data_IF_473197730847
#
_entry.id   IF_473197730847
#
_cell.length_a   1.000
_cell.length_b   1.000
_cell.length_c   1.000
_cell.angle_alpha   90.00
_cell.angle_beta   90.00
_cell.angle_gamma   90.00
#
_symmetry.space_group_name_H-M   'P 1'
#
loop_
_entity.id
_entity.type
_entity.pdbx_description
1 polymer ?
#
# COMPACT_ATOMS: atom_id res chain seq x y z
N UNK A 1 -2.60 -4.94 12.70
CA UNK A 1 -2.96 -5.52 11.04
C UNK A 1 -2.41 -6.65 11.78
N UNK A 2 -3.59 -7.88 11.66
CA UNK A 2 -3.23 -9.08 12.32
C UNK A 2 -2.45 -10.03 11.66
N UNK A 3 -2.22 -10.27 9.84
CA UNK A 3 -1.20 -10.84 9.54
C UNK A 3 0.10 -10.01 9.75
N UNK A 4 0.52 -9.21 10.45
CA UNK A 4 1.80 -8.52 10.42
C UNK A 4 2.49 -9.01 12.19
N UNK A 5 3.72 -9.65 12.39
CA UNK A 5 4.29 -10.15 13.46
C UNK A 5 4.44 -9.13 14.31
N UNK A 6 5.15 -8.21 13.56
CA UNK A 6 4.54 -6.55 14.89
C UNK A 6 4.16 -5.59 14.35
N UNK A 7 3.18 -5.70 15.56
CA UNK A 7 2.73 -4.15 15.24
C UNK A 7 3.03 -2.85 16.15
N UNK A 8 3.04 -2.17 14.80
CA UNK A 8 3.27 -0.62 15.31
C UNK A 8 3.07 0.36 15.48
N UNK A 9 2.87 1.25 16.81
CA UNK A 9 1.71 2.36 16.89
C UNK A 9 1.52 3.45 15.77
N UNK A 10 0.80 4.60 15.52
CA UNK A 10 0.81 5.64 14.44
C UNK A 10 1.24 5.39 13.18
N UNK A 11 0.82 4.33 12.73
CA UNK A 11 1.33 4.26 11.17
C UNK A 11 1.33 5.05 10.48
N UNK A 12 -0.48 6.41 10.30
CA UNK A 12 0.30 7.57 9.57
C UNK A 12 1.16 8.53 10.19
N UNK A 13 1.72 8.19 11.09
CA UNK A 13 2.36 9.57 11.82
C UNK A 13 4.10 8.60 10.87
N UNK A 14 3.90 7.41 10.97
CA UNK A 14 5.38 6.55 10.78
C UNK A 14 5.53 6.82 9.47
N UNK A 15 4.14 6.88 8.16
CA UNK A 15 4.59 7.09 7.10
C UNK A 15 4.73 8.23 6.31
N UNK A 16 4.60 9.58 7.19
CA UNK A 16 4.64 10.69 6.83
C UNK A 16 6.25 10.77 7.58
N UNK A 17 6.70 10.27 8.58
CA UNK A 17 8.11 10.38 8.77
C UNK A 17 9.15 9.69 8.09
N UNK A 18 8.86 8.54 6.85
CA UNK A 18 9.23 8.23 6.04
C UNK A 18 9.97 6.41 6.77
N UNK A 19 9.05 5.96 8.25
CA UNK A 19 9.39 5.34 9.32
C UNK A 19 8.50 3.94 9.11
N UNK A 20 7.88 3.97 8.19
CA UNK A 20 6.72 3.16 8.16
C UNK A 20 7.17 1.68 8.20
N UNK A 21 8.37 1.48 7.29
CA UNK A 21 8.79 0.27 7.02
C UNK A 21 9.70 -0.20 8.22
N UNK A 22 9.71 0.78 9.26
CA UNK A 22 11.07 0.40 10.31
C UNK A 22 10.98 -0.22 11.18
N UNK A 23 11.76 -0.88 12.18
CA UNK A 23 11.26 -1.69 13.42
C UNK A 23 10.12 -2.46 13.00
N UNK A 24 10.16 -3.26 11.82
CA UNK A 24 9.35 -4.47 11.87
C UNK A 24 10.39 -5.57 11.50
N UNK A 25 9.96 -6.61 11.36
CA UNK A 25 11.02 -7.62 11.12
C UNK A 25 10.80 -8.05 9.31
N UNK A 26 11.45 -8.57 8.86
CA UNK A 26 12.22 -8.71 7.87
C UNK A 26 10.45 -9.29 6.30
N UNK A 27 10.05 -10.18 7.07
CA UNK A 27 8.75 -10.98 6.29
C UNK A 27 7.65 -10.00 6.50
N UNK A 28 7.49 -9.26 7.90
CA UNK A 28 6.59 -7.63 7.76
C UNK A 28 6.42 -6.98 6.10
N UNK A 29 8.22 -6.59 6.11
CA UNK A 29 8.48 -5.78 5.36
C UNK A 29 8.06 -6.12 4.25
N UNK A 30 8.44 -7.05 3.62
CA UNK A 30 8.18 -8.18 2.10
C UNK A 30 6.84 -7.94 1.97
N UNK A 31 5.53 -8.71 3.29
CA UNK A 31 4.11 -8.03 2.94
C UNK A 31 3.91 -7.22 2.61
N UNK A 32 4.63 -5.88 2.96
CA UNK A 32 3.92 -4.43 3.33
C UNK A 32 4.15 -4.04 1.72
N UNK A 33 5.38 -4.20 1.58
CA UNK A 33 5.54 -3.65 -0.48
C UNK A 33 5.24 -4.11 -1.29
N UNK A 34 5.26 -5.91 -1.28
CA UNK A 34 4.18 -6.63 -2.07
C UNK A 34 2.62 -5.98 -2.05
N UNK A 35 1.74 -5.53 -0.78
CA UNK A 35 0.64 -5.40 -0.94
C UNK A 35 0.12 -3.77 -1.34
N UNK A 36 1.34 -2.83 -1.15
CA UNK A 36 1.27 -1.48 -1.27
C UNK A 36 1.72 -1.57 -3.08
N UNK A 37 2.30 -2.67 -3.62
CA UNK A 37 2.43 -2.79 -4.93
C UNK A 37 1.01 -3.17 -5.48
N UNK A 38 0.21 -4.71 -5.11
CA UNK A 38 -0.38 -4.80 -5.45
C UNK A 38 -1.99 -4.01 -5.22
N UNK A 39 -1.82 -3.29 -3.81
CA UNK A 39 -3.34 -2.40 -3.78
C UNK A 39 -3.03 -1.04 -5.14
N UNK A 40 -2.15 -0.45 -5.34
CA UNK A 40 -1.92 0.40 -6.67
C UNK A 40 -1.94 -0.24 -7.61
N UNK A 41 -1.96 -1.37 -7.89
CA UNK A 41 -1.86 -1.80 -8.98
C UNK A 41 -3.36 -1.82 -9.23
N UNK A 42 -4.10 -2.73 -8.31
CA UNK A 42 -5.49 -2.42 -8.37
C UNK A 42 -6.77 -1.49 -8.61
N UNK A 43 -5.98 0.28 -7.87
CA UNK A 43 -6.58 1.32 -7.97
C UNK A 43 -6.18 1.72 -9.10
N UNK A 44 -5.06 1.34 -9.61
CA UNK A 44 -4.59 2.14 -11.03
C UNK A 44 -5.55 1.39 -12.39
N UNK A 45 -5.89 0.49 -12.47
CA UNK A 45 -6.92 -0.70 -12.96
C UNK A 45 -8.31 -0.24 -12.80
N UNK A 46 -9.17 0.21 -11.61
CA UNK A 46 -10.09 0.52 -10.95
C UNK A 46 -10.50 1.63 -11.59
N UNK A 47 -10.01 2.71 -11.10
CA UNK A 47 -9.95 4.07 -10.60
C UNK A 47 -9.58 4.71 -12.15
N UNK A 48 -8.43 4.70 -12.51
CA UNK A 48 -7.79 5.29 -13.57
C UNK A 48 -7.53 4.87 -14.89
N UNK A 49 -8.34 3.40 -15.05
CA UNK A 49 -8.10 2.62 -16.31
C UNK A 49 -7.40 2.76 -17.01
N UNK A 50 -6.16 2.99 -15.62
CA UNK A 50 -4.37 2.62 -16.48
C UNK A 50 -3.77 1.21 -15.95
N UNK A 51 -4.20 0.06 -16.25
CA UNK A 51 -3.48 -0.97 -16.03
C UNK A 51 -1.94 -0.53 -15.82
N UNK A 52 -1.51 -1.37 -14.81
CA UNK A 52 0.28 -1.45 -14.20
C UNK A 52 1.12 -2.24 -15.61
N UNK A 53 1.80 -1.60 -16.09
CA UNK A 53 2.44 -2.38 -17.93
C UNK A 53 2.99 -3.55 -17.31
N UNK A 54 2.81 -4.81 -18.01
CA UNK A 54 3.63 -5.71 -18.18
C UNK A 54 3.05 -6.83 -17.12
N UNK A 55 1.85 -6.50 -16.07
CA UNK A 55 1.17 -7.17 -14.84
C UNK A 55 0.19 -8.11 -15.53
N UNK A 56 -0.08 -8.64 -14.35
CA UNK A 56 -1.65 -9.36 -14.58
C UNK A 56 -2.74 -8.81 -14.90
N UNK A 57 -2.56 -7.22 -14.98
CA UNK A 57 -3.53 -6.72 -15.28
C UNK A 57 -3.80 -6.53 -16.72
N UNK A 58 -2.90 -6.86 -17.29
CA UNK A 58 -2.51 -6.92 -18.76
C UNK A 58 -2.14 -7.91 -19.60
N UNK A 59 -2.75 -8.86 -19.05
CA UNK A 59 -2.65 -10.56 -18.85
C UNK A 59 -0.94 -11.05 -19.31
N UNK A 60 -0.24 -10.66 -18.55
CA UNK A 60 1.31 -11.16 -18.06
C UNK A 60 0.79 -12.53 -17.46
N UNK A 61 1.41 -13.31 -16.87
CA UNK A 61 1.23 -14.22 -16.08
C UNK A 61 1.77 -13.85 -14.16
N UNK A 62 2.66 -12.82 -14.79
CA UNK A 62 3.11 -12.48 -13.03
C UNK A 62 3.24 -11.16 -13.36
N UNK A 63 3.10 -10.03 -12.59
CA UNK A 63 3.08 -9.32 -11.97
C UNK A 63 5.18 -8.50 -11.46
N UNK A 64 6.12 -9.46 -11.55
CA UNK A 64 7.56 -9.61 -10.74
C UNK A 64 8.16 -8.55 -11.93
N UNK A 65 8.06 -8.44 -12.79
CA UNK A 65 8.52 -7.33 -13.56
C UNK A 65 8.21 -5.89 -13.27
N UNK A 66 7.25 -5.52 -13.01
CA UNK A 66 6.61 -4.28 -12.63
C UNK A 66 7.25 -4.00 -11.16
N UNK A 67 7.19 -5.36 -10.35
CA UNK A 67 7.12 -4.98 -8.80
C UNK A 67 8.61 -5.08 -8.43
N UNK A 68 9.85 -5.44 -9.45
CA UNK A 68 11.10 -5.13 -9.25
C UNK A 68 11.33 -4.03 -9.45
N UNK A 69 11.14 -2.79 -10.19
CA UNK A 69 10.71 -1.68 -11.15
C UNK A 69 10.45 -0.82 -9.32
N UNK A 70 9.21 -1.27 -9.15
CA UNK A 70 8.65 -0.71 -7.40
C UNK A 70 10.00 -0.71 -6.81
N UNK A 71 10.48 -2.23 -6.52
CA UNK A 71 11.92 -2.13 -5.09
C UNK A 71 12.83 -1.40 -5.94
N UNK A 72 13.41 -1.03 -6.91
CA UNK A 72 14.03 -0.20 -7.93
C UNK A 72 14.08 1.14 -6.66
N UNK A 73 12.32 1.74 -7.42
CA UNK A 73 12.15 3.01 -7.14
C UNK A 73 12.33 3.43 -5.38
N UNK A 74 11.42 2.69 -4.40
CA UNK A 74 11.89 2.20 -3.12
C UNK A 74 13.16 2.58 -2.65
N UNK A 75 14.09 2.01 -3.05
CA UNK A 75 15.50 2.20 -2.71
C UNK A 75 16.27 3.56 -3.29
N UNK A 76 15.95 4.68 -3.93
CA UNK A 76 15.91 5.43 -4.22
C UNK A 76 15.63 6.40 -3.19
N UNK A 77 14.44 6.07 -2.17
CA UNK A 77 13.62 6.84 -1.20
C UNK A 77 14.71 7.34 -0.26
N UNK A 78 15.01 8.21 0.00
CA UNK A 78 15.52 8.32 1.55
C UNK A 78 14.68 7.85 2.18
N UNK A 79 15.51 7.27 3.23
CA UNK A 79 14.59 6.83 4.88
C UNK A 79 13.49 5.78 4.74
N UNK A 80 13.33 5.49 3.20
CA UNK A 80 11.96 4.49 3.33
C UNK A 80 12.41 3.20 4.03
N UNK A 81 13.08 2.58 3.24
CA UNK A 81 13.84 1.25 3.72
C UNK A 81 14.50 1.32 4.64
N UNK A 82 13.87 0.02 5.71
CA UNK A 82 14.86 -0.32 6.91
C UNK A 82 16.55 -0.51 6.57
N UNK A 83 17.00 0.84 8.07
CA UNK A 83 18.49 0.24 7.48
C UNK A 83 19.63 -1.07 7.36
N UNK A 84 18.81 -1.88 7.77
CA UNK A 84 19.55 -3.57 7.17
C UNK A 84 18.78 -3.68 5.55
N UNK A 85 18.09 -3.27 4.80
CA UNK A 85 17.66 -3.36 3.74
C UNK A 85 18.74 -3.23 2.33
N UNK A 86 19.46 -4.37 1.87
CA UNK A 86 20.02 -4.76 1.45
C UNK A 86 19.63 -5.32 -0.46
N UNK A 87 20.75 -5.56 -1.55
CA UNK A 87 20.59 -6.31 -2.29
C UNK A 87 20.25 -7.70 -2.18
N UNK A 88 20.58 -8.34 -0.96
CA UNK A 88 19.93 -9.73 -0.75
C UNK A 88 18.68 -9.96 -0.31
N UNK A 89 18.08 -8.86 0.90
CA UNK A 89 17.25 -8.39 1.59
C UNK A 89 16.03 -8.26 0.05
N UNK A 90 16.49 -7.59 -1.02
CA UNK A 90 15.85 -7.30 -2.33
C UNK A 90 15.65 -8.58 -3.17
N UNK A 91 16.54 -9.55 -3.35
CA UNK A 91 16.12 -11.00 -3.67
C UNK A 91 15.23 -11.58 -3.04
N UNK A 92 15.76 -11.95 -1.81
CA UNK A 92 14.39 -12.46 -1.12
C UNK A 92 12.75 -12.10 -0.69
N UNK A 93 12.37 -10.58 -0.65
CA UNK A 93 11.31 -10.06 -1.44
C UNK A 93 10.84 -10.68 -2.36
N UNK A 94 11.62 -10.34 -3.40
CA UNK A 94 11.70 -10.67 -5.33
C UNK A 94 10.70 -12.63 -5.04
N UNK A 95 11.77 -13.61 -4.49
CA UNK A 95 11.62 -14.74 -4.27
C UNK A 95 10.08 -15.16 -3.75
N UNK A 96 9.83 -14.18 -2.64
CA UNK A 96 8.88 -14.21 -1.35
C UNK A 96 7.48 -13.96 -2.32
N UNK A 97 7.50 -13.13 -3.29
CA UNK A 97 6.55 -12.09 -4.45
C UNK A 97 6.08 -13.25 -5.09
N UNK A 98 6.58 -14.21 -5.49
CA UNK A 98 6.47 -15.44 -6.15
C UNK A 98 6.34 -16.67 -5.53
N UNK A 99 6.59 -17.15 -3.77
CA UNK A 99 5.91 -17.88 -3.09
C UNK A 99 4.65 -18.44 -3.40
N UNK A 100 3.57 -18.31 -3.47
CA UNK A 100 2.15 -18.70 -3.61
C UNK A 100 1.46 -18.12 -2.29
N UNK A 101 2.54 -17.37 -1.30
CA UNK A 101 1.90 -16.74 -0.10
C UNK A 101 0.42 -15.93 -0.43
N UNK A 102 -0.06 -15.40 0.35
CA UNK A 102 -1.08 -14.98 0.44
C UNK A 102 -0.82 -13.04 -0.55
N UNK A 103 -0.02 -12.39 -0.53
CA UNK A 103 0.40 -11.88 -1.09
C UNK A 103 1.76 -11.99 -2.56
N UNK A 104 1.24 -12.79 -3.23
CA UNK A 104 1.41 -13.18 -4.11
C UNK A 104 1.50 -12.30 -5.51
N UNK A 105 2.45 -12.30 -6.04
CA UNK A 105 1.98 -10.78 -6.97
C UNK A 105 1.21 -11.21 -8.34
N UNK A 106 0.91 -12.49 -8.57
CA UNK A 106 0.22 -13.34 -9.89
C UNK A 106 -1.28 -13.32 -9.33
N UNK A 107 -1.61 -12.68 -8.30
CA UNK A 107 -3.04 -12.86 -7.63
C UNK A 107 -3.16 -11.05 -7.58
N UNK A 108 -4.23 -10.84 -8.49
CA UNK A 108 -4.71 -9.59 -7.98
C UNK A 108 -5.82 -9.76 -6.43
N UNK A 109 -5.76 -8.32 -6.23
CA UNK A 109 -6.96 -7.93 -4.64
C UNK A 109 -7.32 -7.11 -4.67
N UNK A 110 -8.46 -7.37 -3.87
CA UNK A 110 -9.48 -6.26 -3.86
C UNK A 110 -9.05 -5.56 -2.16
N UNK A 111 -9.80 -4.10 -2.29
CA UNK A 111 -10.15 -3.43 -1.21
C UNK A 111 -10.62 -4.54 -0.26
N UNK A 112 -11.71 -5.02 0.05
CA UNK A 112 -12.43 -6.15 0.91
C UNK A 112 -11.31 -7.00 1.26
N UNK A 113 -10.81 -7.69 0.24
CA UNK A 113 -9.75 -8.62 0.88
C UNK A 113 -8.37 -8.17 1.81
N UNK A 114 -7.49 -6.77 1.12
CA UNK A 114 -7.02 -6.31 2.03
C UNK A 114 -7.41 -6.34 3.73
N UNK A 115 -9.24 -5.55 3.42
CA UNK A 115 -9.42 -5.35 5.47
C UNK A 115 -9.32 -6.87 5.72
N UNK A 116 -9.70 -7.82 5.29
CA UNK A 116 -10.24 -8.83 5.58
C UNK A 116 -8.94 -9.93 6.21
N UNK A 117 -7.91 -9.60 5.32
CA UNK A 117 -6.40 -10.21 5.60
C UNK A 117 -5.62 -9.45 6.76
N UNK A 118 -5.54 -7.96 7.01
CA UNK A 118 -5.29 -7.33 7.75
C UNK A 118 -6.26 -6.93 8.53
N UNK A 119 -6.88 -7.22 9.14
CA UNK A 119 -8.03 -7.24 10.07
C UNK A 119 -8.20 -5.58 10.73
N UNK A 120 -7.82 -4.84 9.38
CA UNK A 120 -7.98 -3.50 9.85
C UNK A 120 -8.32 -2.25 8.76
N UNK A 121 -9.54 -1.71 8.60
CA UNK A 121 -10.21 -0.89 7.79
C UNK A 121 -9.56 -0.03 7.37
N UNK A 122 -8.53 0.56 7.63
CA UNK A 122 -7.24 1.42 7.50
C UNK A 122 -6.01 0.78 7.04
N UNK A 123 -6.38 -0.32 6.52
CA UNK A 123 -4.79 -1.45 5.39
C UNK A 123 -4.99 -0.47 4.64
N UNK A 124 -6.20 -0.92 3.80
CA UNK A 124 -6.21 -0.29 2.12
C UNK A 124 -5.13 1.05 2.10
N UNK A 125 -6.01 2.09 2.92
CA UNK A 125 -4.76 3.27 2.85
C UNK A 125 -3.79 3.49 3.41
N UNK A 126 -3.44 3.08 4.84
CA UNK A 126 -1.75 2.83 4.75
C UNK A 126 -1.29 1.71 3.37
N UNK A 127 -1.52 1.13 3.07
CA UNK A 127 -1.18 0.41 1.66
C UNK A 127 -0.63 1.31 0.51
N UNK A 128 -1.54 2.14 0.49
CA UNK A 128 -2.01 3.62 -0.62
C UNK A 128 -0.87 4.28 -0.46
N UNK A 129 -0.86 5.15 0.71
CA UNK A 129 0.11 5.90 1.06
C UNK A 129 1.49 5.08 1.00
N UNK A 130 1.93 4.24 1.27
CA UNK A 130 3.48 3.68 1.16
C UNK A 130 3.59 3.47 -0.42
N UNK A 131 2.36 3.05 -0.80
CA UNK A 131 2.65 3.05 -2.99
C UNK A 131 3.31 4.62 -3.31
N UNK A 132 2.61 5.40 -2.48
CA UNK A 132 2.42 6.76 -3.03
C UNK A 132 4.08 7.04 -2.51
N UNK A 133 4.21 6.97 -1.26
CA UNK A 133 6.14 7.26 -0.77
C UNK A 133 7.23 6.67 -1.94
N UNK A 134 6.80 4.91 -2.30
CA UNK A 134 7.75 4.94 -3.19
C UNK A 134 7.71 5.47 -4.55
N UNK A 135 6.40 6.12 -5.22
CA UNK A 135 6.01 6.80 -6.64
C UNK A 135 6.14 7.98 -6.57
N UNK A 136 6.70 8.79 -5.48
CA UNK A 136 6.15 10.24 -4.79
C UNK A 136 4.68 10.69 -5.70
N UNK A 137 3.89 10.17 -6.00
CA UNK A 137 2.57 9.97 -6.45
C UNK A 137 1.49 9.35 -5.87
N UNK A 138 0.53 9.78 -5.37
CA UNK A 138 -0.73 9.14 -5.48
C UNK A 138 -1.44 8.50 -6.46
N UNK A 139 -2.80 8.00 -6.29
CA UNK A 139 -3.48 7.71 -7.30
C UNK A 139 -4.05 8.80 -7.61
N UNK A 140 -5.20 8.20 -8.75
CA UNK A 140 -5.51 9.51 -9.89
C UNK A 140 -4.64 10.85 -9.62
N UNK A 141 -3.34 10.87 -9.58
CA UNK A 141 -2.37 12.08 -9.73
C UNK A 141 -2.88 13.06 -8.63
N UNK A 142 -3.55 12.56 -7.50
CA UNK A 142 -3.34 13.57 -6.44
C UNK A 142 -2.21 13.07 -5.67
N UNK A 143 -2.13 14.44 -4.82
CA UNK A 143 -0.84 14.33 -3.54
C UNK A 143 -1.42 14.17 -2.00
N UNK A 144 -1.42 13.05 -1.78
CA UNK A 144 -1.83 12.55 -0.12
C UNK A 144 -1.05 13.20 0.65
N UNK A 145 -0.20 14.08 0.55
CA UNK A 145 0.02 15.18 1.98
C UNK A 145 -0.99 15.28 2.89
N UNK A 146 -1.88 16.05 2.28
CA UNK A 146 -2.89 16.64 2.88
C UNK A 146 -4.00 15.26 3.44
N UNK A 147 -4.24 14.08 3.12
CA UNK A 147 -4.46 12.46 3.82
C UNK A 147 -3.83 12.58 4.88
N UNK A 148 -2.60 12.31 4.92
CA UNK A 148 -1.31 11.92 5.41
C UNK A 148 -1.44 12.98 6.84
N UNK A 149 -1.27 13.90 6.47
CA UNK A 149 -1.84 15.09 7.73
C UNK A 149 -2.76 15.12 8.21
N UNK A 150 -3.79 14.94 7.82
CA UNK A 150 -5.17 14.76 8.51
C UNK A 150 -5.22 13.46 8.94
N UNK A 151 -4.92 12.28 8.85
CA UNK A 151 -4.62 11.05 8.95
C UNK A 151 -3.39 11.01 10.59
N UNK A 152 -2.54 11.98 10.44
CA UNK A 152 -1.84 11.87 11.54
C UNK A 152 -2.19 12.30 12.81
N UNK A 153 -3.40 13.43 12.36
CA UNK A 153 -4.11 14.42 13.53
C UNK A 153 -4.93 13.60 14.14
N UNK A 154 -5.54 12.59 13.52
CA UNK A 154 -6.72 11.62 14.08
C UNK A 154 -5.97 10.34 14.98
N UNK A 155 -4.74 10.38 14.90
CA UNK A 155 -3.55 9.46 15.68
C UNK A 155 -3.81 10.52 16.81
N UNK A 156 -3.03 10.91 16.67
CA UNK A 156 -2.54 11.92 18.10
C UNK A 156 -4.02 12.69 18.63
N UNK A 157 -4.97 11.97 18.46
CA UNK A 157 -5.92 12.54 19.32
C UNK A 157 -6.60 14.17 19.11
N UNK A 158 -6.41 14.50 17.48
CA UNK A 158 -6.79 15.87 17.48
C UNK A 158 -8.07 15.49 16.89
N UNK A 159 -9.17 17.04 16.77
CA UNK A 159 -10.77 17.05 16.71
C UNK A 159 -10.60 16.02 15.52
N UNK A 160 -11.28 15.12 15.26
CA UNK A 160 -11.87 14.12 14.22
C UNK A 160 -13.57 14.58 13.79
N UNK A 161 -13.46 16.27 13.06
CA UNK A 161 -14.14 16.31 12.41
C UNK A 161 -15.06 16.07 12.12
N UNK A 162 -16.84 15.55 12.52
CA UNK A 162 -17.76 14.63 12.32
C UNK A 162 -17.87 14.74 10.75
N UNK A 163 -17.74 15.61 10.23
CA UNK A 163 -18.18 16.24 8.67
C UNK A 163 -17.21 15.61 7.79
N UNK A 164 -16.14 14.55 8.09
CA UNK A 164 -15.21 14.33 7.19
C UNK A 164 -15.34 12.75 6.78
N UNK A 165 -15.64 11.84 7.66
CA UNK A 165 -16.31 10.30 7.29
C UNK A 165 -17.66 11.15 6.53
N UNK A 166 -18.21 11.96 6.60
CA UNK A 166 -19.36 12.01 5.17
C UNK A 166 -18.32 11.71 3.36
N UNK A 167 -16.83 12.56 4.10
CA UNK A 167 -16.62 12.64 2.14
C UNK A 167 -16.05 11.40 1.96
N UNK A 168 -15.35 10.34 2.91
CA UNK A 168 -15.05 8.77 2.90
C UNK A 168 -15.90 8.01 2.20
N UNK A 169 -17.25 8.37 3.06
CA UNK A 169 -18.30 7.90 2.26
C UNK A 169 -19.19 8.36 1.05
N UNK A 170 -18.57 9.09 0.14
CA UNK A 170 -18.38 9.84 -1.41
C UNK A 170 -18.22 8.51 -2.16
N UNK A 171 -17.09 7.80 -1.78
CA UNK A 171 -16.90 6.82 -2.51
C UNK A 171 -17.67 5.33 -2.70
N UNK A 172 -18.74 5.42 -1.34
CA UNK A 172 -19.92 4.65 -1.29
C UNK A 172 -21.08 5.24 -2.35
N UNK A 173 -21.37 6.42 -2.51
CA UNK A 173 -22.14 6.60 -3.49
C UNK A 173 -21.82 6.36 -4.96
N UNK A 174 -20.68 6.02 -5.41
CA UNK A 174 -20.14 5.87 -6.62
C UNK A 174 -20.73 4.11 -6.88
N UNK A 175 -21.39 3.36 -6.22
CA UNK A 175 -21.69 2.05 -6.40
C UNK A 175 -23.19 1.87 -6.44
N UNK A 176 -23.88 2.70 -6.09
CA UNK A 176 -25.65 2.66 -6.44
C UNK A 176 -26.42 3.48 -7.52
N UNK A 177 -26.10 3.12 -8.71
CA UNK A 177 -27.37 2.91 -9.94
C UNK A 177 -27.37 1.71 -10.36
N UNK A 178 -27.83 0.74 -10.49
CA UNK A 178 -29.33 0.47 -10.27
C UNK A 178 -29.99 0.14 -11.76
N UNK A 179 -30.50 -0.74 -11.86
CA UNK A 179 -31.52 -1.88 -12.53
C UNK A 179 -31.33 -1.34 -14.29
#
# INVERSE_FOLDING_TARGET
MKSLEQHVPDPFTRLDDGKYLHDRPETDVYRLLIDAFRMRSEDGMKLENKPTPNSIYTGNPSSIEPFKKFLDQAATRRDLLPPWWDVGHRAECEKFAESGEWNDVRNKVTKAQMVEHYGDEKAPMQLRMLAEAVYGVGSMGQNGAGMRKMMRSMESGGPGNGNVMSMMDISRMMGGSGR
#
